data_IF_259953365745
#
_entry.id   IF_259953365745
#
_cell.length_a   1.000
_cell.length_b   1.000
_cell.length_c   1.000
_cell.angle_alpha   90.00
_cell.angle_beta   90.00
_cell.angle_gamma   90.00
#
_symmetry.space_group_name_H-M   'P 1'
#
loop_
_entity.id
_entity.type
_entity.pdbx_description
1 polymer ?
#
# COMPACT_ATOMS: atom_id res chain seq x y z
N UNK A 1 -14.75 2.77 -7.40
CA UNK A 1 -15.12 1.19 -6.96
C UNK A 1 -15.25 1.00 -5.81
N UNK A 2 -16.51 1.13 -5.31
CA UNK A 2 -16.99 1.11 -3.99
C UNK A 2 -17.36 -0.04 -3.57
N UNK A 3 -16.31 -0.93 -2.52
CA UNK A 3 -16.55 -2.18 -2.08
C UNK A 3 -17.51 -1.97 -1.23
N UNK A 4 -18.48 -2.51 -0.47
CA UNK A 4 -19.56 -2.13 0.76
C UNK A 4 -19.40 -3.75 1.93
N UNK A 5 -19.24 -4.61 1.54
CA UNK A 5 -18.68 -5.84 2.25
C UNK A 5 -17.64 -6.36 2.15
N UNK A 6 -16.82 -5.59 2.39
CA UNK A 6 -15.42 -6.10 2.39
C UNK A 6 -14.90 -6.67 3.55
N UNK A 7 -14.15 -8.01 3.37
CA UNK A 7 -13.60 -8.80 4.49
C UNK A 7 -12.15 -8.92 4.39
N UNK A 8 -11.39 -8.91 5.51
CA UNK A 8 -9.94 -8.60 5.47
C UNK A 8 -9.10 -9.78 4.80
N UNK A 9 -9.87 -11.21 5.29
CA UNK A 9 -9.57 -12.12 4.73
C UNK A 9 -9.67 -12.25 3.09
N UNK A 10 -10.11 -11.31 2.27
CA UNK A 10 -10.05 -11.25 1.17
C UNK A 10 -8.80 -10.36 0.26
N UNK A 11 -7.65 -10.72 0.32
CA UNK A 11 -6.38 -10.31 0.21
C UNK A 11 -6.46 -10.86 -1.35
N UNK A 12 -7.50 -10.65 -2.27
CA UNK A 12 -7.55 -10.89 -3.19
C UNK A 12 -7.31 -9.61 -4.20
N UNK A 13 -6.67 -9.77 -6.02
CA UNK A 13 -6.76 -8.55 -6.13
C UNK A 13 -7.77 -8.72 -7.45
N UNK A 14 -8.62 -7.34 -7.34
CA UNK A 14 -9.65 -6.63 -8.13
C UNK A 14 -8.81 -5.89 -9.06
N UNK A 15 -9.45 -6.42 -10.79
CA UNK A 15 -9.45 -6.02 -11.73
C UNK A 15 -10.61 -5.36 -12.28
N UNK A 16 -9.81 -3.97 -12.60
CA UNK A 16 -11.29 -3.33 -13.17
C UNK A 16 -11.90 -4.02 -14.77
N UNK A 17 -13.29 -4.00 -14.80
CA UNK A 17 -13.74 -4.59 -15.98
C UNK A 17 -13.40 -4.04 -17.34
N UNK A 18 -12.92 -3.18 -17.05
CA UNK A 18 -12.40 -2.20 -18.56
C UNK A 18 -11.55 -1.04 -17.67
N UNK A 19 -9.94 -1.29 -18.28
CA UNK A 19 -8.93 -0.16 -18.25
C UNK A 19 -9.55 0.82 -18.22
N UNK A 20 -8.92 1.90 -16.91
CA UNK A 20 -8.96 3.60 -16.92
C UNK A 20 -8.19 3.85 -17.04
N UNK A 21 -8.02 5.32 -17.98
CA UNK A 21 -6.78 5.65 -18.83
C UNK A 21 -6.59 6.70 -17.31
N UNK A 22 -5.16 6.70 -17.55
CA UNK A 22 -4.87 7.58 -16.55
C UNK A 22 -3.47 8.73 -17.31
N UNK A 23 -4.15 9.63 -18.02
CA UNK A 23 -3.47 10.98 -18.63
C UNK A 23 -2.90 11.46 -17.48
N UNK A 24 -1.67 12.16 -18.07
CA UNK A 24 -0.97 12.64 -17.35
C UNK A 24 -1.30 13.83 -16.42
N UNK A 25 -0.65 14.52 -15.59
CA UNK A 25 -1.72 15.32 -14.34
C UNK A 25 -3.22 14.80 -13.71
N UNK A 26 -3.41 13.28 -13.58
CA UNK A 26 -4.30 12.53 -13.34
C UNK A 26 -4.37 12.92 -11.63
N UNK A 27 -4.61 12.75 -10.82
CA UNK A 27 -5.03 12.17 -9.73
C UNK A 27 -5.54 11.29 -8.94
N UNK A 28 -5.02 10.28 -8.41
CA UNK A 28 -5.64 9.61 -7.55
C UNK A 28 -5.77 9.46 -5.69
N UNK A 29 -6.87 9.53 -5.66
CA UNK A 29 -7.57 9.70 -4.00
C UNK A 29 -7.79 8.76 -3.48
N UNK A 30 -8.08 8.27 -2.55
CA UNK A 30 -7.63 6.96 -1.73
C UNK A 30 -8.30 7.15 -0.60
N UNK A 31 -9.33 6.64 0.03
CA UNK A 31 -10.20 6.61 1.05
C UNK A 31 -10.37 5.14 2.05
N UNK A 32 -9.87 5.33 3.28
CA UNK A 32 -10.13 3.61 4.02
C UNK A 32 -9.94 4.16 5.41
N UNK A 33 -11.51 3.49 5.48
CA UNK A 33 -12.02 2.95 7.00
C UNK A 33 -12.27 2.67 8.17
N UNK A 34 -11.66 2.36 8.96
CA UNK A 34 -11.65 0.85 10.29
C UNK A 34 -13.33 1.32 11.21
N UNK A 35 -13.52 0.31 11.48
CA UNK A 35 -14.81 0.00 12.02
C UNK A 35 -14.65 -0.62 13.45
N UNK A 36 -14.29 -0.02 14.41
CA UNK A 36 -13.63 -0.30 15.96
C UNK A 36 -14.87 0.06 16.93
N UNK A 37 -15.89 0.41 16.67
CA UNK A 37 -17.18 0.07 17.44
C UNK A 37 -17.52 -1.31 18.36
N UNK A 38 -18.25 -1.18 19.03
CA UNK A 38 -18.35 -2.03 19.82
C UNK A 38 -19.80 -2.60 19.35
N UNK A 39 -20.74 -2.69 18.21
CA UNK A 39 -21.31 -3.30 17.66
C UNK A 39 -20.81 -3.57 16.31
N UNK A 40 -19.37 -4.02 15.96
CA UNK A 40 -18.86 -4.50 15.05
C UNK A 40 -18.59 -5.81 15.52
N UNK A 41 -19.52 -6.85 15.72
CA UNK A 41 -19.34 -8.32 15.43
C UNK A 41 -18.08 -8.80 14.93
N UNK A 42 -17.14 -8.26 14.02
CA UNK A 42 -15.82 -8.90 14.15
C UNK A 42 -14.61 -8.08 14.28
N UNK A 43 -15.16 -7.63 15.21
CA UNK A 43 -14.03 -6.53 16.02
C UNK A 43 -13.57 -7.38 16.93
N UNK A 44 -12.14 -8.11 16.95
CA UNK A 44 -11.48 -8.88 17.60
C UNK A 44 -11.66 -8.71 19.33
N UNK A 45 -11.93 -7.77 19.85
CA UNK A 45 -11.39 -6.81 20.61
C UNK A 45 -13.26 -6.53 21.13
N UNK A 46 -13.55 -7.27 22.45
CA UNK A 46 -14.66 -7.04 23.31
C UNK A 46 -14.28 -6.87 25.10
N UNK A 47 -14.56 -5.28 25.32
CA UNK A 47 -14.74 -4.17 25.16
C UNK A 47 -13.23 -3.56 23.39
N UNK A 48 -13.98 -2.70 22.98
CA UNK A 48 -13.28 -2.33 22.11
C UNK A 48 -12.29 -1.54 22.45
N UNK A 49 -10.92 -1.85 21.96
CA UNK A 49 -9.86 -1.12 22.50
C UNK A 49 -9.03 -0.05 21.55
N UNK A 50 -7.95 0.51 21.80
CA UNK A 50 -7.10 1.19 20.58
C UNK A 50 -6.43 0.71 20.23
N UNK A 51 -6.66 1.01 18.64
CA UNK A 51 -5.60 0.13 17.95
C UNK A 51 -5.00 1.28 16.94
N UNK A 52 -3.74 1.01 17.02
CA UNK A 52 -2.35 1.52 15.91
C UNK A 52 -1.88 1.14 14.91
N UNK A 53 -1.71 1.48 14.13
CA UNK A 53 -0.46 0.94 13.27
C UNK A 53 0.66 0.05 13.52
N UNK A 54 0.81 -1.31 12.87
CA UNK A 54 1.57 -2.09 13.57
C UNK A 54 1.50 -3.18 12.65
N UNK A 55 2.39 -4.59 12.36
CA UNK A 55 2.36 -5.23 11.90
C UNK A 55 1.56 -6.37 12.59
N UNK A 56 1.66 -6.68 13.59
CA UNK A 56 1.31 -7.56 14.80
C UNK A 56 -0.52 -7.60 14.31
N UNK A 57 -1.21 -9.01 14.38
CA UNK A 57 -2.70 -9.61 13.86
C UNK A 57 -3.66 -8.79 15.37
N UNK A 58 -3.27 -7.70 16.30
CA UNK A 58 -4.00 -6.94 16.64
C UNK A 58 -3.74 -5.32 16.12
N UNK A 59 -2.59 -4.90 15.92
CA UNK A 59 -2.54 -3.70 14.82
C UNK A 59 -3.21 -3.53 13.91
N UNK A 60 -3.26 -2.43 12.91
CA UNK A 60 -3.66 -1.90 12.30
C UNK A 60 -3.33 -1.34 10.75
N UNK A 61 -3.52 -1.86 9.93
CA UNK A 61 -2.53 -1.82 8.40
C UNK A 61 -3.35 -0.98 7.73
N UNK A 62 -3.49 -0.05 6.81
CA UNK A 62 -3.56 0.30 5.25
C UNK A 62 -3.35 1.00 4.68
N UNK A 63 -2.93 -0.17 3.38
CA UNK A 63 -2.61 -0.11 2.26
C UNK A 63 -3.35 -0.17 0.85
N UNK A 64 -3.34 0.74 -0.28
CA UNK A 64 -3.45 0.06 -1.55
C UNK A 64 -2.36 -0.28 -2.38
N UNK A 65 -2.49 -0.86 -3.05
CA UNK A 65 -1.76 -0.82 -4.20
C UNK A 65 -2.62 -1.14 -5.88
N UNK A 66 -1.77 -0.35 -6.41
CA UNK A 66 -2.42 -0.05 -7.87
C UNK A 66 -1.88 -1.26 -9.08
N UNK A 67 -2.37 -2.03 -9.95
CA UNK A 67 -1.57 -2.51 -11.12
C UNK A 67 -1.68 -1.13 -12.17
N UNK A 68 -0.83 -0.94 -12.59
CA UNK A 68 -1.10 0.01 -14.31
C UNK A 68 -0.02 -1.16 -14.99
N UNK A 69 -0.72 -0.78 -16.44
CA UNK A 69 -0.13 -0.79 -17.89
C UNK A 69 0.35 0.35 -18.51
N UNK A 70 1.42 0.22 -19.44
CA UNK A 70 1.81 1.14 -20.24
C UNK A 70 0.25 1.41 -21.38
N UNK A 71 -0.05 2.74 -21.52
CA UNK A 71 -1.49 2.64 -22.71
C UNK A 71 -1.18 2.17 -24.11
N UNK A 72 0.39 2.10 -24.36
CA UNK A 72 0.64 1.87 -25.74
C UNK A 72 2.30 0.68 -25.13
N UNK A 73 2.12 -0.66 -26.04
CA UNK A 73 3.09 -1.96 -25.13
C UNK A 73 4.48 -1.68 -25.63
N UNK A 74 4.55 -0.91 -26.73
CA UNK A 74 6.05 0.21 -26.94
C UNK A 74 6.54 0.58 -25.68
N UNK A 75 5.75 1.24 -24.22
CA UNK A 75 6.28 2.10 -23.50
C UNK A 75 6.55 1.02 -22.17
N UNK A 76 6.72 -0.19 -22.45
CA UNK A 76 6.71 -0.91 -21.35
C UNK A 76 7.91 -1.11 -20.65
N UNK A 77 9.07 -1.21 -21.88
CA UNK A 77 10.59 -1.31 -21.00
C UNK A 77 10.80 0.63 -20.28
N UNK A 78 10.56 1.74 -20.66
CA UNK A 78 10.22 2.78 -19.94
C UNK A 78 9.43 2.83 -19.06
N UNK A 79 8.63 2.42 -18.78
CA UNK A 79 7.76 2.11 -17.49
C UNK A 79 8.39 1.16 -16.23
N UNK A 80 8.54 -0.12 -17.18
CA UNK A 80 9.62 -0.62 -16.19
C UNK A 80 10.85 0.25 -15.27
N UNK A 81 11.72 0.83 -16.49
CA UNK A 81 12.90 1.60 -16.01
C UNK A 81 12.55 2.63 -15.07
N UNK A 82 11.54 3.43 -15.67
CA UNK A 82 10.83 4.82 -14.43
C UNK A 82 10.56 4.41 -13.30
N UNK A 83 9.91 2.38 -12.86
CA UNK A 83 9.73 2.20 -11.64
C UNK A 83 10.74 1.96 -11.11
N UNK A 84 11.54 1.22 -11.22
CA UNK A 84 12.62 0.59 -10.83
C UNK A 84 13.67 2.43 -10.58
N UNK A 85 13.83 3.48 -11.27
CA UNK A 85 14.52 4.56 -10.88
C UNK A 85 13.85 5.21 -9.59
N UNK A 86 12.40 5.32 -9.24
CA UNK A 86 11.38 5.83 -8.66
C UNK A 86 11.36 5.43 -7.19
N UNK A 87 11.73 3.49 -7.17
CA UNK A 87 12.02 2.93 -6.24
C UNK A 87 13.52 3.36 -5.68
N UNK A 88 14.46 3.21 -6.20
CA UNK A 88 15.50 3.43 -5.98
C UNK A 88 15.88 5.25 -5.25
N UNK A 89 14.83 6.12 -5.80
CA UNK A 89 14.84 7.39 -5.02
C UNK A 89 13.97 7.15 -3.91
N UNK A 90 13.12 7.16 -4.05
CA UNK A 90 12.22 6.94 -2.37
C UNK A 90 12.94 5.76 -0.80
N UNK A 91 13.97 4.69 -1.60
CA UNK A 91 14.41 4.26 -0.70
C UNK A 91 16.17 4.97 -0.64
N UNK A 92 16.42 5.90 -1.60
CA UNK A 92 17.89 6.79 -0.77
C UNK A 92 17.62 8.01 0.20
N UNK A 93 16.04 8.73 -0.05
CA UNK A 93 15.57 9.61 0.40
C UNK A 93 15.15 8.94 1.76
N UNK A 94 14.05 7.75 2.05
CA UNK A 94 13.99 7.48 3.37
C UNK A 94 15.15 7.58 3.70
N UNK A 95 16.74 6.46 3.29
CA UNK A 95 17.79 6.13 3.91
C UNK A 95 18.51 7.47 4.71
N UNK A 96 18.24 8.45 3.67
CA UNK A 96 18.63 9.72 4.35
C UNK A 96 18.10 10.44 5.24
N UNK A 97 16.65 10.41 5.76
CA UNK A 97 15.40 11.02 6.37
C UNK A 97 15.37 9.90 7.79
N UNK A 98 15.97 9.01 7.52
CA UNK A 98 15.98 7.72 8.68
C UNK A 98 17.51 7.55 8.95
N UNK A 99 18.57 7.67 9.12
CA UNK A 99 19.77 7.20 10.05
C UNK A 99 20.29 5.77 10.21
N UNK A 100 18.87 5.70 11.67
CA UNK A 100 18.66 4.75 12.25
C UNK A 100 18.44 3.57 11.26
N UNK A 101 17.72 3.31 10.69
CA UNK A 101 17.32 2.35 9.08
C UNK A 101 18.61 2.34 8.15
N UNK A 102 19.48 3.23 7.93
CA UNK A 102 20.28 2.96 7.25
C UNK A 102 21.61 2.40 8.01
N UNK A 103 21.29 2.36 9.07
CA UNK A 103 22.22 1.84 10.32
C UNK A 103 22.11 -0.41 10.62
N UNK A 104 20.67 -0.18 10.05
CA UNK A 104 19.80 -1.53 10.62
C UNK A 104 20.65 -2.28 9.29
N UNK A 105 19.95 -1.73 8.13
CA UNK A 105 19.88 -2.18 6.95
C UNK A 105 21.83 -2.63 6.71
N UNK A 106 22.54 -1.99 6.86
CA UNK A 106 24.10 -2.26 6.93
C UNK A 106 24.64 -3.62 7.77
N UNK A 107 23.83 -3.27 8.69
CA UNK A 107 24.24 -4.83 9.94
C UNK A 107 23.46 -6.16 9.63
N UNK A 108 22.32 -5.75 8.70
CA UNK A 108 21.95 -7.20 8.41
C UNK A 108 22.72 -7.68 6.90
N UNK A 109 23.13 -6.57 6.25
CA UNK A 109 23.81 -7.46 4.87
C UNK A 109 25.40 -7.28 5.03
N UNK A 110 25.99 -7.62 6.38
CA UNK A 110 27.28 -7.96 6.67
C UNK A 110 27.12 -8.95 7.62
N UNK A 111 25.80 -9.92 7.88
CA UNK A 111 25.62 -11.10 8.45
C UNK A 111 25.27 -12.39 7.20
#
# INVERSE_FOLDING_TARGET
MFIKDWDFAWQDRYYFQQLVSLPAGTRLDVEIHWDNSAENPRNPSNPPVQVTWGEESKDEMGSISLIAVPHQESDLATLQKDITRRSNELVRERMQADPALAKKLRQLLAE
#
